data_IF_149822434970
#
_entry.id   IF_149822434970
#
_cell.length_a   1.000
_cell.length_b   1.000
_cell.length_c   1.000
_cell.angle_alpha   90.00
_cell.angle_beta   90.00
_cell.angle_gamma   90.00
#
_symmetry.space_group_name_H-M   'P 1'
#
loop_
_entity.id
_entity.type
_entity.pdbx_description
1 polymer ?
#
# COMPACT_ATOMS: atom_id res chain seq x y z
N UNK A 1 -5.56 10.39 -5.19
CA UNK A 1 -6.26 10.58 -6.53
C UNK A 1 -6.28 9.01 -7.39
N UNK A 2 -7.25 8.60 -7.95
CA UNK A 2 -7.06 7.25 -8.37
C UNK A 2 -7.21 6.26 -7.29
N UNK A 3 -7.50 6.72 -6.17
CA UNK A 3 -7.42 5.29 -5.33
C UNK A 3 -8.38 5.60 -4.46
N UNK A 4 -8.88 4.59 -4.03
CA UNK A 4 -10.00 4.10 -2.66
C UNK A 4 -9.73 2.77 -1.90
N UNK A 5 -10.13 3.67 -0.47
CA UNK A 5 -10.04 2.54 0.65
C UNK A 5 -11.45 2.30 1.30
N UNK A 6 -11.39 1.14 1.53
CA UNK A 6 -12.09 0.21 2.23
C UNK A 6 -11.58 -0.40 3.84
N UNK A 7 -12.01 0.22 4.50
CA UNK A 7 -11.70 -0.20 5.96
C UNK A 7 -11.97 -1.16 6.62
N UNK A 8 -11.25 -2.27 7.16
CA UNK A 8 -11.55 -3.60 7.61
C UNK A 8 -11.37 -3.01 9.17
N UNK A 9 -10.35 -2.73 9.80
CA UNK A 9 -10.13 -2.87 10.95
C UNK A 9 -8.94 -1.58 11.22
N UNK A 10 -8.64 -0.91 10.19
CA UNK A 10 -7.60 0.10 10.33
C UNK A 10 -8.41 1.05 11.19
N UNK A 11 -7.40 1.82 12.20
CA UNK A 11 -7.57 2.64 12.89
C UNK A 11 -6.59 3.82 13.22
N UNK A 12 -6.67 4.97 12.46
CA UNK A 12 -5.46 6.11 12.76
C UNK A 12 -5.72 6.40 13.63
N UNK A 13 -6.82 6.34 14.73
CA UNK A 13 -6.84 7.24 15.90
C UNK A 13 -5.97 6.56 16.84
N UNK A 14 -5.91 5.29 16.92
CA UNK A 14 -5.38 4.32 17.48
C UNK A 14 -3.86 3.52 16.92
N UNK A 15 -3.38 4.67 16.43
CA UNK A 15 -1.64 4.00 16.49
C UNK A 15 -1.49 3.82 14.21
N UNK A 16 -2.73 3.88 13.78
CA UNK A 16 -2.61 3.54 12.40
C UNK A 16 -2.72 1.46 12.27
N UNK A 17 -2.77 1.05 13.16
CA UNK A 17 -3.04 -0.22 13.52
C UNK A 17 -4.34 -0.95 12.38
N UNK A 18 -3.79 -2.11 12.12
CA UNK A 18 -5.12 -2.50 11.47
C UNK A 18 -5.53 -3.09 9.88
N UNK A 19 -6.19 -3.36 9.27
CA UNK A 19 -6.52 -3.89 7.71
C UNK A 19 -7.31 -2.67 6.89
N UNK A 20 -7.07 -2.91 5.57
CA UNK A 20 -7.64 -1.91 4.62
C UNK A 20 -7.73 -2.59 3.03
N UNK A 21 -8.87 -2.45 2.65
CA UNK A 21 -8.69 -2.62 1.10
C UNK A 21 -8.00 -1.72 0.53
N UNK A 22 -7.13 -1.41 -0.45
CA UNK A 22 -6.80 -0.59 -1.33
C UNK A 22 -6.82 -0.87 -2.63
N UNK A 23 -8.24 0.09 -4.11
CA UNK A 23 -8.19 -0.34 -4.73
C UNK A 23 -7.39 1.32 -5.42
N UNK A 24 -6.78 0.91 -6.62
CA UNK A 24 -5.90 1.47 -6.98
C UNK A 24 -6.52 1.80 -8.92
N UNK A 25 -6.83 2.81 -9.46
CA UNK A 25 -7.37 2.99 -10.68
C UNK A 25 -6.19 2.92 -11.57
N UNK A 26 -5.98 2.17 -13.36
CA UNK A 26 -5.05 2.41 -14.04
C UNK A 26 -4.33 3.68 -14.18
N UNK A 27 -3.19 3.99 -13.96
CA UNK A 27 -2.40 5.01 -13.75
C UNK A 27 -2.45 5.76 -12.07
N UNK A 28 -2.88 5.25 -11.56
CA UNK A 28 -3.17 5.98 -10.24
C UNK A 28 -1.47 5.86 -9.58
N UNK A 29 -0.99 7.04 -8.68
CA UNK A 29 0.25 6.76 -8.24
C UNK A 29 0.08 7.15 -7.06
N UNK A 30 0.87 6.52 -5.94
CA UNK A 30 1.13 6.65 -4.63
C UNK A 30 2.45 7.86 -4.08
N UNK A 31 1.84 8.64 -3.70
CA UNK A 31 2.86 9.88 -2.99
C UNK A 31 4.60 8.84 -2.26
N UNK A 32 5.66 9.27 -2.60
CA UNK A 32 6.08 9.21 -1.31
C UNK A 32 6.35 9.42 -0.26
N UNK A 33 6.52 7.75 0.93
CA UNK A 33 5.88 8.20 2.31
C UNK A 33 7.13 7.15 3.22
N UNK A 34 7.37 7.49 4.26
CA UNK A 34 8.25 6.54 4.91
C UNK A 34 7.35 5.82 5.54
N UNK A 35 7.44 4.32 6.15
CA UNK A 35 6.59 3.73 7.27
C UNK A 35 7.05 3.81 8.36
N UNK A 36 6.18 4.40 9.45
CA UNK A 36 6.36 4.13 11.03
C UNK A 36 6.90 2.82 11.50
N UNK A 37 6.01 2.19 11.55
CA UNK A 37 5.86 0.42 11.40
C UNK A 37 5.76 -0.33 10.49
N UNK A 38 5.58 -1.31 10.35
CA UNK A 38 5.06 -2.48 9.63
C UNK A 38 4.05 -2.09 8.29
N UNK A 39 4.26 -1.76 7.10
CA UNK A 39 3.43 -2.67 6.48
C UNK A 39 3.48 -3.76 5.26
N UNK A 40 2.16 -4.09 5.44
CA UNK A 40 2.40 -5.64 4.56
C UNK A 40 1.37 -5.54 3.52
N UNK A 41 1.49 -6.23 2.91
CA UNK A 41 0.29 -5.91 1.46
C UNK A 41 0.08 -7.66 1.01
N UNK A 42 -1.23 -7.96 0.08
CA UNK A 42 -1.33 -8.84 -0.70
C UNK A 42 -1.99 -8.61 -1.55
N UNK A 43 -1.30 -8.94 -2.74
CA UNK A 43 -1.90 -8.49 -4.23
C UNK A 43 -2.74 -9.61 -4.65
N UNK A 44 -4.42 -8.91 -4.28
CA UNK A 44 -5.84 -9.82 -4.68
C UNK A 44 -5.93 -9.92 -6.57
N UNK A 45 -5.95 -8.40 -7.09
CA UNK A 45 -5.66 -8.49 -8.69
C UNK A 45 -4.98 -7.29 -9.03
N UNK A 46 -4.20 -8.04 -10.27
CA UNK A 46 -3.59 -6.93 -11.02
C UNK A 46 -2.26 -6.76 -10.89
N UNK A 47 -1.09 -5.19 -10.69
CA UNK A 47 -0.16 -5.42 -10.56
C UNK A 47 0.60 -4.07 -10.23
N UNK A 48 1.43 -3.68 -9.34
CA UNK A 48 1.92 -2.58 -9.01
C UNK A 48 3.61 -2.58 -9.19
N UNK A 49 3.70 -1.15 -9.42
CA UNK A 49 5.14 -1.03 -9.94
C UNK A 49 5.92 -0.02 -8.75
N UNK A 50 6.61 -0.18 -7.63
CA UNK A 50 7.80 0.50 -6.78
C UNK A 50 8.40 1.50 -7.84
N UNK A 51 8.93 2.56 -6.99
CA UNK A 51 9.91 3.43 -7.65
C UNK A 51 11.25 2.81 -8.25
N UNK A 52 11.61 1.98 -7.65
CA UNK A 52 12.90 1.08 -7.49
C UNK A 52 12.86 -0.32 -9.14
N UNK A 53 11.73 0.49 -9.68
CA UNK A 53 10.98 -1.08 -10.80
C UNK A 53 10.76 -2.45 -10.20
N UNK A 54 10.73 -2.61 -8.87
CA UNK A 54 10.41 -3.96 -8.44
C UNK A 54 8.31 -3.88 -8.80
N UNK A 55 8.19 -5.36 -9.60
CA UNK A 55 6.47 -5.17 -9.69
C UNK A 55 6.35 -6.59 -9.05
N UNK A 56 5.18 -5.56 -8.28
CA UNK A 56 4.28 -6.83 -7.71
C UNK A 56 3.17 -7.02 -8.00
N UNK A 57 2.72 -8.50 -8.14
CA UNK A 57 1.34 -9.07 -9.07
C UNK A 57 0.55 -9.65 -7.93
N UNK A 58 -0.24 -10.20 -8.74
CA UNK A 58 -1.73 -11.26 -8.27
C UNK A 58 -0.62 -12.28 -7.57
N UNK A 59 -1.57 -12.09 -6.06
CA UNK A 59 -0.73 -13.66 -5.67
C UNK A 59 0.78 -13.26 -4.92
N UNK A 60 1.21 -12.03 -5.08
CA UNK A 60 2.28 -11.36 -3.95
C UNK A 60 1.87 -11.21 -2.51
N UNK A 61 2.77 -11.77 -1.98
CA UNK A 61 2.62 -10.65 0.09
C UNK A 61 4.04 -10.05 0.09
N UNK A 62 3.87 -8.98 0.44
CA UNK A 62 4.97 -8.25 1.15
C UNK A 62 4.92 -7.40 1.64
N UNK A 63 6.52 -7.06 2.60
CA UNK A 63 6.02 -6.46 3.61
C UNK A 63 7.59 -5.26 3.77
N UNK A 64 7.19 -4.20 4.03
CA UNK A 64 7.56 -3.31 4.49
C UNK A 64 8.35 -3.05 5.76
N UNK A 65 9.43 -3.24 6.08
CA UNK A 65 10.15 -2.46 7.27
C UNK A 65 9.57 -1.14 7.71
N UNK A 66 9.66 -1.03 9.52
CA UNK A 66 10.00 0.40 9.56
C UNK A 66 11.30 1.26 8.94
N UNK A 67 11.26 2.45 8.97
CA UNK A 67 12.24 3.40 8.06
C UNK A 67 12.22 3.14 6.83
N UNK A 68 11.41 2.14 6.06
CA UNK A 68 11.90 1.85 4.89
C UNK A 68 11.05 2.93 4.09
N UNK A 69 11.23 3.27 3.05
CA UNK A 69 10.79 4.28 2.32
C UNK A 69 9.82 4.04 0.65
N UNK A 70 9.11 3.70 0.26
CA UNK A 70 8.46 3.50 -0.73
C UNK A 70 7.43 4.48 -1.93
N UNK A 71 7.17 4.59 -2.99
CA UNK A 71 6.18 5.08 -3.60
C UNK A 71 6.13 4.32 -4.80
N UNK A 72 4.51 3.82 -5.55
CA UNK A 72 4.30 3.09 -6.20
C UNK A 72 3.14 3.48 -7.29
N UNK A 73 2.86 2.88 -8.31
CA UNK A 73 2.02 3.28 -9.53
C UNK A 73 1.74 2.12 -10.00
N UNK A 74 0.17 1.97 -10.88
CA UNK A 74 -0.15 0.86 -11.39
C UNK A 74 -0.42 1.52 -12.65
N UNK A 75 -0.46 0.48 -13.87
CA UNK A 75 -0.78 0.64 -15.05
C UNK A 75 -1.86 0.52 -15.34
N UNK A 76 -2.20 -0.72 -14.94
CA UNK A 76 -3.04 -1.33 -15.38
C UNK A 76 -4.99 -1.83 -13.93
N UNK A 77 -4.27 -0.78 -13.35
CA UNK A 77 -4.54 -0.99 -12.08
C UNK A 77 -4.65 -2.21 -10.65
N UNK A 78 -4.91 -1.62 -9.86
CA UNK A 78 -4.39 -3.50 -8.63
C UNK A 78 -5.51 -2.97 -7.78
N UNK A 79 -5.84 -4.18 -7.11
CA UNK A 79 -6.67 -4.61 -5.66
C UNK A 79 -5.49 -5.72 -4.70
N UNK A 80 -5.77 -4.21 -3.45
CA UNK A 80 -4.33 -4.39 -2.75
C UNK A 80 -5.34 -5.42 -1.08
N UNK A 81 -5.14 -6.13 -0.29
CA UNK A 81 -5.39 -6.10 1.05
C UNK A 81 -4.20 -5.70 1.79
N UNK A 82 -4.14 -4.44 2.85
CA UNK A 82 -3.03 -4.05 3.35
C UNK A 82 -3.48 -4.02 4.58
N UNK A 83 -2.24 -4.61 5.69
CA UNK A 83 -2.12 -4.53 7.04
C UNK A 83 -0.81 -3.42 7.40
N UNK A 84 -1.35 -2.61 8.63
CA UNK A 84 -0.52 -1.76 8.71
C UNK A 84 -0.47 -1.83 10.57
N UNK A 85 0.59 -1.87 10.71
CA UNK A 85 1.38 -1.87 12.21
C UNK A 85 2.28 -0.01 12.55
N UNK A 86 1.09 1.06 11.91
CA UNK A 86 1.57 2.08 12.55
C UNK A 86 1.35 2.77 10.92
N UNK A 87 1.06 4.20 11.41
CA UNK A 87 0.95 5.34 10.14
C UNK A 87 2.28 6.07 9.32
N UNK A 88 1.95 5.81 7.63
CA UNK A 88 2.82 6.42 7.18
C UNK A 88 3.18 7.21 7.03
N UNK A 89 4.21 8.51 6.97
CA UNK A 89 4.07 9.68 6.82
C UNK A 89 5.04 9.91 5.42
N UNK A 90 4.27 11.10 5.00
CA UNK A 90 4.83 11.78 3.52
C UNK A 90 6.01 12.04 3.79
N UNK A 91 6.83 12.23 2.92
CA UNK A 91 8.10 12.63 2.76
C UNK A 91 8.39 14.05 1.91
#
# INVERSE_FOLDING_TARGET
KGMSWHKISYDKQNGGFGSYILKMDPGAKSLPHVHQGFEEFYVIDGELEDADGTIFKKGDFITFEPGTTHNSQTKNGCLLIVFMRGINKPI
#
